data_IF_921534684094
#
_entry.id   IF_921534684094
#
_cell.length_a   1.000
_cell.length_b   1.000
_cell.length_c   1.000
_cell.angle_alpha   90.00
_cell.angle_beta   90.00
_cell.angle_gamma   90.00
#
_symmetry.space_group_name_H-M   'P 1'
#
loop_
_entity.id
_entity.type
_entity.pdbx_description
1 polymer ?
#
# COMPACT_ATOMS: atom_id res chain seq x y z
N UNK A 1 11.95 16.75 -11.40
CA UNK A 1 12.38 17.37 -10.08
C UNK A 1 13.35 17.97 -10.39
N UNK A 2 13.92 19.38 -10.34
CA UNK A 2 15.22 19.46 -10.53
C UNK A 2 15.54 20.70 -9.51
N UNK A 3 17.07 20.44 -8.64
CA UNK A 3 17.16 21.21 -7.48
C UNK A 3 18.29 21.89 -8.35
N UNK A 4 18.45 23.44 -8.01
CA UNK A 4 19.48 24.13 -8.25
C UNK A 4 19.75 25.16 -7.05
N UNK A 5 20.77 24.71 -6.34
CA UNK A 5 20.96 25.42 -5.09
C UNK A 5 20.31 24.98 -3.98
N UNK A 6 19.49 25.93 -3.06
CA UNK A 6 18.19 25.46 -2.17
C UNK A 6 17.45 25.97 -3.21
N UNK A 7 16.63 25.93 -4.14
CA UNK A 7 15.39 26.06 -4.56
C UNK A 7 15.40 24.26 -5.71
N UNK A 8 13.95 24.46 -5.41
CA UNK A 8 13.24 23.37 -6.32
C UNK A 8 12.43 23.53 -7.08
N UNK A 9 12.57 23.06 -8.25
CA UNK A 9 11.92 23.59 -9.61
C UNK A 9 11.31 22.82 -10.33
N UNK A 10 10.04 22.62 -10.95
CA UNK A 10 9.59 21.13 -11.91
C UNK A 10 10.00 21.40 -13.16
N UNK A 11 10.89 21.12 -13.86
CA UNK A 11 10.80 20.62 -15.29
C UNK A 11 9.81 19.90 -16.16
N UNK A 12 9.30 20.63 -16.74
CA UNK A 12 8.14 19.71 -17.52
C UNK A 12 8.54 19.55 -18.64
N UNK A 13 8.36 18.24 -19.92
CA UNK A 13 8.52 18.14 -20.63
C UNK A 13 7.06 17.15 -21.16
N UNK A 14 6.76 18.07 -22.24
CA UNK A 14 5.21 17.83 -23.21
C UNK A 14 5.55 16.54 -24.11
N UNK A 15 5.23 15.85 -24.41
CA UNK A 15 5.13 14.74 -25.15
C UNK A 15 3.89 14.01 -25.60
N UNK A 16 4.06 13.54 -26.65
CA UNK A 16 3.13 12.72 -27.34
C UNK A 16 3.40 11.49 -27.44
N UNK A 17 2.20 10.40 -27.41
CA UNK A 17 2.62 9.19 -28.00
C UNK A 17 2.36 8.79 -29.11
N UNK A 18 2.50 8.41 -30.40
CA UNK A 18 2.52 7.90 -31.84
C UNK A 18 2.84 6.59 -31.77
N UNK A 19 1.98 5.67 -31.95
CA UNK A 19 2.46 4.11 -32.18
C UNK A 19 3.08 3.34 -30.35
N UNK A 20 4.08 2.84 -30.38
CA UNK A 20 5.04 2.65 -29.94
C UNK A 20 5.82 3.45 -29.37
N UNK A 21 6.67 4.81 -29.96
CA UNK A 21 7.21 5.91 -29.73
C UNK A 21 6.48 7.14 -28.80
N UNK A 22 7.58 8.00 -28.42
CA UNK A 22 7.37 8.78 -27.67
C UNK A 22 8.03 10.28 -28.26
N UNK A 23 7.22 11.19 -28.63
CA UNK A 23 7.85 12.14 -29.53
C UNK A 23 7.71 13.54 -28.15
N UNK A 24 8.81 14.62 -28.31
CA UNK A 24 8.83 15.77 -27.31
C UNK A 24 7.78 16.57 -28.21
N UNK A 25 6.24 16.81 -27.90
CA UNK A 25 5.85 17.84 -28.50
C UNK A 25 5.40 19.52 -28.38
N UNK A 26 6.04 19.59 -27.57
CA UNK A 26 6.39 21.62 -27.11
C UNK A 26 7.63 21.50 -26.49
N UNK A 27 7.81 22.71 -26.49
CA UNK A 27 9.43 23.06 -25.91
C UNK A 27 9.28 22.63 -24.23
N UNK A 28 10.33 22.25 -23.19
CA UNK A 28 10.22 22.03 -22.15
C UNK A 28 10.44 23.77 -21.30
N UNK A 29 9.70 23.36 -20.11
CA UNK A 29 9.45 24.57 -19.43
C UNK A 29 9.85 24.14 -17.47
N UNK A 30 10.15 25.35 -17.20
CA UNK A 30 10.55 25.39 -15.82
C UNK A 30 8.64 26.05 -15.32
N UNK A 31 8.57 25.45 -13.94
CA UNK A 31 7.38 26.43 -13.24
C UNK A 31 8.10 25.91 -11.91
N UNK A 32 7.56 26.72 -11.03
CA UNK A 32 7.40 27.02 -9.60
C UNK A 32 6.53 25.73 -9.11
N UNK A 33 7.36 25.04 -7.99
CA UNK A 33 6.41 23.83 -7.50
C UNK A 33 5.42 24.55 -7.08
N UNK A 34 3.83 23.93 -7.28
CA UNK A 34 2.98 24.44 -6.20
C UNK A 34 2.93 24.00 -5.00
N UNK A 35 2.77 25.22 -4.33
CA UNK A 35 2.66 25.53 -3.39
C UNK A 35 1.33 24.29 -2.64
N UNK A 36 1.69 22.70 -2.51
CA UNK A 36 0.90 21.64 -2.15
C UNK A 36 0.16 22.22 -0.29
N UNK A 37 0.06 22.84 -0.22
CA UNK A 37 -0.55 23.22 1.04
C UNK A 37 -2.21 22.73 0.68
N UNK A 38 -2.55 21.40 1.28
CA UNK A 38 -3.82 21.08 1.48
C UNK A 38 -4.46 21.64 2.65
N UNK A 39 -5.70 22.70 2.48
CA UNK A 39 -6.66 23.47 2.82
C UNK A 39 -7.48 22.08 4.14
N UNK A 40 -7.11 22.14 5.17
CA UNK A 40 -7.60 21.23 6.19
C UNK A 40 -9.16 20.48 5.80
N UNK A 41 -10.19 21.04 5.15
CA UNK A 41 -11.43 21.32 4.63
C UNK A 41 -11.44 19.82 3.26
N UNK A 42 -9.83 19.98 2.57
CA UNK A 42 -10.14 19.18 1.63
C UNK A 42 -9.59 17.76 1.86
N UNK A 43 -8.68 17.27 2.51
CA UNK A 43 -8.26 16.03 3.02
C UNK A 43 -9.34 14.74 3.48
N UNK A 44 -9.48 13.93 2.90
CA UNK A 44 -10.30 13.37 3.37
C UNK A 44 -9.36 12.70 4.49
N UNK A 45 -10.29 12.50 5.47
CA UNK A 45 -9.76 11.86 6.83
C UNK A 45 -9.78 10.64 6.48
N UNK A 46 -8.43 9.43 6.60
CA UNK A 46 -7.65 8.62 6.47
C UNK A 46 -8.23 7.78 8.08
N UNK A 47 -9.19 6.82 8.03
CA UNK A 47 -9.08 6.87 9.51
C UNK A 47 -9.05 4.98 9.67
N UNK A 48 -8.89 4.68 11.22
CA UNK A 48 -8.57 3.32 11.35
C UNK A 48 -10.40 3.15 11.93
N UNK A 49 -10.82 2.25 11.04
CA UNK A 49 -12.38 1.71 12.07
C UNK A 49 -11.89 0.71 12.24
N UNK A 50 -12.14 0.57 13.92
CA UNK A 50 -12.11 -0.61 14.67
C UNK A 50 -13.85 -1.53 14.81
N UNK A 51 -14.13 -1.29 13.46
CA UNK A 51 -15.69 -2.01 13.06
C UNK A 51 -15.78 -3.49 13.08
N UNK A 52 -14.33 -4.68 13.24
CA UNK A 52 -14.61 -5.78 13.24
C UNK A 52 -14.87 -6.63 14.20
N UNK A 53 -15.96 -7.03 14.24
CA UNK A 53 -16.60 -8.27 15.44
C UNK A 53 -15.87 -9.36 14.86
N UNK A 54 -14.33 -9.81 14.89
CA UNK A 54 -14.45 -11.02 14.97
C UNK A 54 -13.22 -11.16 16.04
N UNK A 55 -13.73 -12.72 16.02
CA UNK A 55 -13.58 -12.76 17.52
C UNK A 55 -11.70 -13.35 18.01
N UNK A 56 -11.49 -13.57 18.76
CA UNK A 56 -9.58 -13.48 19.20
C UNK A 56 -9.19 -14.42 18.35
N UNK A 57 -9.89 -15.42 18.55
CA UNK A 57 -9.03 -16.47 18.03
C UNK A 57 -8.87 -16.53 16.75
N UNK A 58 -9.70 -15.82 15.69
CA UNK A 58 -9.87 -16.20 14.28
C UNK A 58 -8.55 -14.47 13.93
N UNK A 59 -8.74 -13.79 14.72
CA UNK A 59 -7.68 -12.86 15.00
C UNK A 59 -6.41 -13.08 14.62
N UNK A 60 -6.33 -13.73 15.32
CA UNK A 60 -4.71 -14.33 16.03
C UNK A 60 -4.20 -15.33 14.78
N UNK A 61 -5.28 -15.92 14.02
CA UNK A 61 -4.94 -17.18 12.72
C UNK A 61 -4.82 -15.70 11.62
N UNK A 62 -5.03 -14.77 11.77
CA UNK A 62 -4.96 -13.73 10.36
C UNK A 62 -4.03 -12.90 10.80
N UNK A 63 -3.29 -12.71 12.12
CA UNK A 63 -2.21 -11.95 12.49
C UNK A 63 -0.99 -12.58 11.85
N UNK A 64 -1.22 -14.03 12.56
CA UNK A 64 -0.30 -15.18 11.87
C UNK A 64 -0.32 -15.11 10.33
N UNK A 65 -0.90 -14.98 9.77
CA UNK A 65 -1.42 -15.14 8.06
C UNK A 65 -0.59 -13.92 7.76
N UNK A 66 -1.03 -12.83 7.95
CA UNK A 66 -0.44 -11.26 7.57
C UNK A 66 1.07 -11.19 8.44
N UNK A 67 1.48 -11.88 9.34
CA UNK A 67 3.04 -11.98 9.09
C UNK A 67 3.65 -12.56 7.94
N UNK A 68 3.34 -14.14 7.95
CA UNK A 68 3.50 -14.87 6.95
C UNK A 68 3.72 -14.37 5.85
N UNK A 69 2.76 -13.57 5.02
CA UNK A 69 2.41 -12.73 4.05
C UNK A 69 3.84 -11.81 3.56
N UNK A 70 3.40 -10.85 4.57
CA UNK A 70 4.46 -9.96 4.49
C UNK A 70 6.05 -10.30 4.58
N UNK A 71 6.53 -11.59 4.95
CA UNK A 71 7.85 -12.02 5.34
C UNK A 71 7.80 -12.64 4.27
N UNK A 72 6.92 -13.21 3.51
CA UNK A 72 6.98 -13.80 1.87
C UNK A 72 7.06 -12.55 0.68
N UNK A 73 6.53 -11.72 1.36
CA UNK A 73 6.18 -10.76 0.10
C UNK A 73 8.14 -10.15 0.06
N UNK A 74 8.98 -9.69 1.45
CA UNK A 74 10.22 -9.63 1.05
C UNK A 74 11.21 -11.03 0.90
N UNK A 75 10.86 -12.05 1.17
CA UNK A 75 11.91 -13.66 1.29
C UNK A 75 11.84 -13.95 0.19
N UNK A 76 10.11 -14.38 0.26
CA UNK A 76 9.95 -15.69 -1.39
C UNK A 76 8.55 -15.42 -1.64
N UNK A 77 9.26 -15.09 -2.98
CA UNK A 77 8.38 -15.17 -4.08
C UNK A 77 6.96 -16.72 -4.56
N UNK A 78 7.88 -17.82 -4.32
CA UNK A 78 6.88 -19.02 -4.69
C UNK A 78 6.20 -18.93 -3.70
N UNK A 79 6.09 -19.13 -2.08
CA UNK A 79 5.13 -18.97 -1.26
C UNK A 79 4.36 -17.80 -1.42
N UNK A 80 4.72 -16.28 -1.44
CA UNK A 80 4.20 -15.59 -2.13
C UNK A 80 3.17 -16.21 -3.11
N UNK A 81 3.42 -16.36 -4.06
CA UNK A 81 2.37 -16.77 -4.88
C UNK A 81 1.46 -17.42 -4.68
N UNK A 82 1.62 -19.12 -3.64
CA UNK A 82 0.75 -19.80 -3.08
C UNK A 82 -0.18 -18.91 -2.62
N UNK A 83 0.00 -17.84 -1.90
CA UNK A 83 -0.50 -17.25 -0.44
C UNK A 83 -1.49 -16.42 -0.96
N UNK A 84 -1.13 -15.52 -2.09
CA UNK A 84 -1.73 -14.22 -2.44
C UNK A 84 -1.81 -14.01 -3.78
N UNK A 85 -2.43 -12.84 -4.62
CA UNK A 85 -2.29 -12.20 -5.98
C UNK A 85 -2.47 -11.18 -5.85
N UNK A 86 -1.31 -10.18 -6.92
CA UNK A 86 -1.85 -9.26 -6.80
C UNK A 86 -0.35 -8.57 -6.14
N UNK A 87 0.67 -9.08 -5.29
CA UNK A 87 1.61 -8.93 -4.89
C UNK A 87 2.83 -9.46 -5.94
N UNK A 88 4.11 -9.22 -6.04
CA UNK A 88 5.55 -9.17 -6.52
C UNK A 88 6.35 -9.37 -5.50
N UNK A 89 7.00 -9.88 -5.04
CA UNK A 89 8.19 -10.10 -4.38
C UNK A 89 9.06 -8.90 -4.37
N UNK A 90 8.89 -8.23 -3.54
CA UNK A 90 10.07 -7.29 -3.06
C UNK A 90 11.47 -7.03 -2.30
N UNK A 91 12.30 -7.40 -2.96
CA UNK A 91 13.60 -7.51 -2.60
C UNK A 91 14.27 -6.48 -2.22
N UNK A 92 14.11 -5.28 -2.11
CA UNK A 92 14.54 -4.34 -1.76
C UNK A 92 13.92 -3.47 -0.20
N UNK A 93 13.19 -4.58 0.00
CA UNK A 93 12.93 -4.46 1.99
C UNK A 93 12.63 -5.48 2.38
N UNK A 94 13.01 -5.18 3.55
CA UNK A 94 12.84 -6.35 4.55
C UNK A 94 11.52 -5.92 5.60
N UNK A 95 10.53 -6.95 5.68
CA UNK A 95 9.29 -6.58 6.88
C UNK A 95 10.29 -7.16 8.14
N UNK A 96 9.60 -5.96 9.23
CA UNK A 96 10.10 -6.01 10.20
C UNK A 96 8.99 -6.35 11.84
N UNK A 97 7.73 -5.50 11.42
CA UNK A 97 6.22 -5.92 12.23
C UNK A 97 5.44 -5.53 11.60
N UNK A 98 4.11 -6.08 12.28
CA UNK A 98 2.65 -5.79 12.22
C UNK A 98 2.75 -4.95 13.06
N UNK A 99 2.24 -3.88 12.97
CA UNK A 99 2.17 -3.18 14.32
C UNK A 99 0.92 -2.78 14.30
N UNK A 100 -0.10 -3.07 13.87
CA UNK A 100 -1.27 -2.33 13.99
C UNK A 100 -2.50 -3.67 13.01
N UNK A 101 -3.29 -4.11 13.55
CA UNK A 101 -4.57 -4.93 12.17
C UNK A 101 -5.82 -4.55 12.81
N UNK A 102 -6.69 -4.14 11.53
CA UNK A 102 -8.04 -4.62 11.87
C UNK A 102 -8.49 -5.78 10.94
N UNK A 103 -9.71 -6.71 11.24
CA UNK A 103 -10.09 -7.12 10.16
C UNK A 103 -11.50 -7.46 10.42
N UNK A 104 -12.13 -7.53 9.51
CA UNK A 104 -13.67 -7.35 9.28
C UNK A 104 -14.38 -7.99 8.46
N UNK A 105 -15.33 -9.15 8.99
CA UNK A 105 -15.63 -10.29 8.23
C UNK A 105 -16.73 -9.61 7.42
N UNK A 106 -16.45 -10.34 5.99
CA UNK A 106 -17.46 -9.66 4.89
C UNK A 106 -18.42 -10.59 4.12
N UNK A 107 -18.43 -11.87 5.15
CA UNK A 107 -19.33 -12.96 5.05
C UNK A 107 -18.42 -13.90 3.86
N UNK A 108 -18.98 -15.14 4.41
CA UNK A 108 -18.39 -16.27 3.00
C UNK A 108 -16.89 -16.84 3.23
N UNK A 109 -16.82 -16.24 4.52
CA UNK A 109 -15.02 -16.94 4.89
C UNK A 109 -14.11 -15.65 5.20
N UNK A 110 -14.58 -14.65 4.05
CA UNK A 110 -13.83 -13.26 3.77
C UNK A 110 -13.77 -12.60 5.30
N UNK A 111 -12.51 -11.83 4.59
CA UNK A 111 -12.43 -10.48 5.88
C UNK A 111 -11.42 -9.54 5.27
N UNK A 112 -11.87 -8.64 5.32
CA UNK A 112 -11.07 -6.69 4.85
C UNK A 112 -10.24 -6.62 6.00
N UNK A 113 -8.78 -6.89 5.58
CA UNK A 113 -7.96 -6.31 6.20
C UNK A 113 -7.24 -4.94 6.11
N UNK A 114 -7.02 -4.64 7.51
CA UNK A 114 -6.21 -3.12 7.16
C UNK A 114 -5.19 -3.34 8.01
N UNK A 115 -4.15 -3.31 7.78
CA UNK A 115 -3.11 -3.38 8.35
C UNK A 115 -1.54 -1.99 7.94
N UNK A 116 -0.87 -1.73 9.24
CA UNK A 116 0.20 -1.15 9.61
C UNK A 116 1.10 -2.25 9.72
N UNK A 117 2.13 -1.84 9.14
CA UNK A 117 3.86 -2.92 9.05
C UNK A 117 4.72 -1.36 9.37
N UNK A 118 5.76 -2.47 9.59
CA UNK A 118 7.15 -1.55 9.71
C UNK A 118 7.68 -2.33 8.95
N UNK A 119 8.36 -1.87 8.04
CA UNK A 119 9.29 -2.53 6.40
C UNK A 119 10.80 -1.59 6.92
N UNK A 120 12.03 -1.89 6.52
CA UNK A 120 13.20 -1.56 6.70
C UNK A 120 13.81 -1.92 5.17
N UNK A 121 14.71 -0.50 4.36
CA UNK A 121 15.30 -0.68 3.21
C UNK A 121 16.75 0.15 3.57
N UNK A 122 17.61 0.50 1.92
CA UNK A 122 18.62 0.86 2.61
C UNK A 122 18.69 2.16 2.70
N UNK A 123 17.44 3.13 2.90
CA UNK A 123 17.03 4.52 3.54
C UNK A 123 16.41 4.60 4.61
N UNK A 124 16.66 3.42 5.59
CA UNK A 124 16.47 3.45 6.93
C UNK A 124 15.00 2.37 6.95
N UNK A 125 14.23 2.55 8.01
CA UNK A 125 12.82 1.94 8.70
C UNK A 125 11.73 3.06 8.91
N UNK A 126 10.69 2.73 7.54
CA UNK A 126 9.48 3.23 7.59
C UNK A 126 8.44 2.54 7.82
N UNK A 127 7.12 2.78 7.83
CA UNK A 127 5.66 2.43 8.28
C UNK A 127 5.38 2.73 6.90
N UNK A 128 4.60 1.31 6.81
CA UNK A 128 3.36 1.10 5.18
C UNK A 128 2.11 0.68 5.39
N UNK A 129 0.91 1.06 5.28
CA UNK A 129 -0.37 1.19 5.67
C UNK A 129 -0.47 0.11 4.27
N UNK A 130 -1.64 -0.93 4.42
CA UNK A 130 -2.25 -1.72 3.23
C UNK A 130 -3.60 -2.08 3.69
N UNK A 131 -4.54 -2.37 2.39
CA UNK A 131 -5.86 -3.12 2.55
C UNK A 131 -5.97 -4.06 1.75
N UNK A 132 -6.46 -5.27 2.31
CA UNK A 132 -6.54 -6.42 1.23
C UNK A 132 -7.91 -6.83 1.62
N UNK A 133 -8.23 -7.81 0.99
CA UNK A 133 -8.64 -9.20 1.25
C UNK A 133 -8.69 -10.54 1.61
N UNK A 134 -8.67 -11.27 2.46
CA UNK A 134 -7.88 -12.28 3.26
C UNK A 134 -9.26 -13.72 2.88
N UNK A 135 -9.31 -14.24 2.28
CA UNK A 135 -10.12 -15.70 1.93
C UNK A 135 -9.47 -16.80 2.46
N UNK A 136 -10.08 -17.64 3.51
CA UNK A 136 -10.22 -19.07 4.16
C UNK A 136 -10.76 -20.10 2.85
N UNK A 137 -9.51 -20.69 2.67
CA UNK A 137 -9.71 -21.96 1.98
C UNK A 137 -9.46 -22.78 2.89
N UNK A 138 -10.34 -23.43 3.20
CA UNK A 138 -10.11 -24.87 4.21
C UNK A 138 -9.44 -24.75 4.98
N UNK A 139 -8.32 -25.21 5.27
CA UNK A 139 -7.24 -25.13 5.66
C UNK A 139 -5.95 -23.77 6.09
N UNK A 140 -6.14 -23.02 4.96
CA UNK A 140 -5.11 -22.37 4.55
C UNK A 140 -6.00 -20.61 4.50
N UNK A 141 -5.13 -19.79 4.61
CA UNK A 141 -5.73 -18.19 4.26
C UNK A 141 -5.05 -17.44 2.28
N UNK A 142 -5.44 -17.47 1.93
CA UNK A 142 -5.16 -16.34 0.63
C UNK A 142 -6.04 -15.38 0.88
N UNK A 143 -4.80 -13.88 -0.11
CA UNK A 143 -4.63 -12.82 0.14
C UNK A 143 -4.73 -12.15 -1.35
N UNK A 144 -5.71 -11.27 -1.92
CA UNK A 144 -5.83 -10.45 -3.14
C UNK A 144 -6.42 -9.33 -2.70
N UNK A 145 -6.56 -8.16 -3.46
CA UNK A 145 -7.37 -6.83 -3.60
C UNK A 145 -6.70 -5.63 -3.17
N UNK A 146 -5.27 -5.99 -3.07
CA UNK A 146 -4.52 -5.16 -2.00
C UNK A 146 -4.36 -3.84 -2.66
N UNK A 147 -4.40 -2.83 -1.81
CA UNK A 147 -3.87 -1.21 -1.81
C UNK A 147 -3.26 -0.73 -1.10
N UNK A 148 -1.98 0.37 -1.55
CA UNK A 148 -1.21 0.35 -0.48
C UNK A 148 -1.46 2.08 0.21
N UNK A 149 -2.90 1.82 0.94
CA UNK A 149 -3.60 2.93 1.98
C UNK A 149 -4.51 2.28 2.86
N UNK A 150 -5.01 3.36 3.53
CA UNK A 150 -5.60 2.95 4.59
C UNK A 150 -7.23 4.02 3.92
N UNK A 151 -8.32 3.26 4.43
CA UNK A 151 -9.64 3.21 3.77
C UNK A 151 -9.87 4.55 3.98
N UNK A 152 -10.91 5.27 2.95
CA UNK A 152 -10.97 6.74 3.13
C UNK A 152 -12.13 6.51 4.46
N UNK A 153 -12.52 7.74 5.29
CA UNK A 153 -13.45 7.79 5.99
C UNK A 153 -14.82 7.93 5.88
N UNK A 154 -15.73 7.22 6.83
CA UNK A 154 -17.05 7.68 5.96
C UNK A 154 -17.13 9.16 6.74
N UNK A 155 -17.78 9.99 5.36
CA UNK A 155 -17.93 11.57 5.35
C UNK A 155 -19.44 11.02 6.00
N UNK A 156 -19.14 11.70 7.57
CA UNK A 156 -20.41 12.29 8.12
C UNK A 156 -21.50 13.41 7.52
#
# INVERSE_FOLDING_TARGET
>A
MVKYHDETTLFTIPYQKVGSAYYISDEPYFSSVPDLQATENQVPTKTWSDSGKTSDSVKKDLDKFTKSLFTAYTTDGDTLKLISKGLSLNKGQEFKSLDQATYEAKGGDKYHAVVQITMKNALGTHVENYQFTIEKQKQSYFATDFKHTLPEGKKE
#
